data_IF_104605436420
#
_entry.id   IF_104605436420
#
_cell.length_a   1.000
_cell.length_b   1.000
_cell.length_c   1.000
_cell.angle_alpha   90.00
_cell.angle_beta   90.00
_cell.angle_gamma   90.00
#
_symmetry.space_group_name_H-M   'P 1'
#
loop_
_entity.id
_entity.type
_entity.pdbx_description
1 polymer ?
#
# COMPACT_ATOMS: atom_id res chain seq x y z
N UNK A 1 9.46 -17.49 -6.18
CA UNK A 1 9.34 -16.42 -4.85
C UNK A 1 10.96 -16.09 -4.62
N UNK A 2 11.47 -14.71 -4.89
CA UNK A 2 12.41 -14.58 -4.88
C UNK A 2 13.37 -14.33 -3.92
N UNK A 3 14.36 -14.97 -3.40
CA UNK A 3 14.79 -15.57 -2.56
C UNK A 3 15.17 -14.04 -1.56
N UNK A 4 15.91 -12.97 -2.61
CA UNK A 4 16.42 -11.52 -1.91
C UNK A 4 15.39 -10.97 -0.52
N UNK A 5 14.15 -11.19 -0.58
CA UNK A 5 13.30 -10.43 0.70
C UNK A 5 13.67 -11.65 2.10
N UNK A 6 14.15 -12.17 1.67
CA UNK A 6 14.34 -13.20 2.88
C UNK A 6 15.78 -12.49 3.71
N UNK A 7 16.53 -12.23 2.78
CA UNK A 7 18.48 -12.03 3.59
C UNK A 7 17.87 -10.05 4.16
N UNK A 8 17.09 -9.03 3.30
CA UNK A 8 16.57 -7.80 4.04
C UNK A 8 16.01 -7.80 5.13
N UNK A 9 15.33 -8.73 5.03
CA UNK A 9 13.86 -8.87 6.47
C UNK A 9 14.55 -9.54 7.36
N UNK A 10 15.64 -10.47 7.19
CA UNK A 10 16.22 -11.28 8.50
C UNK A 10 17.58 -9.85 9.22
N UNK A 11 17.99 -9.16 8.59
CA UNK A 11 18.89 -7.68 8.84
C UNK A 11 18.30 -7.05 9.77
N UNK A 12 16.91 -6.42 9.06
CA UNK A 12 15.60 -6.04 9.98
C UNK A 12 15.32 -6.20 10.91
N UNK A 13 15.25 -7.63 11.05
CA UNK A 13 15.03 -7.93 12.45
C UNK A 13 15.75 -8.11 13.28
N UNK A 14 17.05 -8.29 12.79
CA UNK A 14 18.32 -8.58 13.91
C UNK A 14 18.37 -6.79 14.27
N UNK A 15 18.33 -5.83 13.55
CA UNK A 15 18.39 -4.25 14.24
C UNK A 15 17.20 -4.02 15.17
N UNK A 16 15.81 -4.76 15.47
CA UNK A 16 15.06 -4.21 16.21
C UNK A 16 15.45 -5.05 17.19
N UNK A 17 15.74 -6.30 17.30
CA UNK A 17 15.96 -6.98 17.92
C UNK A 17 17.10 -6.66 19.03
N UNK A 18 18.29 -5.80 18.26
CA UNK A 18 19.57 -5.08 19.08
C UNK A 18 18.97 -3.66 19.65
N UNK A 19 18.07 -3.05 19.22
CA UNK A 19 17.53 -1.93 19.61
C UNK A 19 17.28 -1.73 20.92
N UNK A 20 17.57 -0.94 22.37
CA UNK A 20 16.93 -0.68 23.43
C UNK A 20 15.69 -0.33 23.87
N UNK A 21 14.95 -1.28 24.28
CA UNK A 21 13.84 -0.97 24.50
C UNK A 21 12.94 0.50 24.75
N UNK A 22 13.57 1.37 25.32
CA UNK A 22 13.25 2.90 25.29
C UNK A 22 13.42 3.45 24.39
N UNK A 23 13.82 2.79 22.98
CA UNK A 23 13.37 3.46 21.76
C UNK A 23 12.70 2.96 20.52
N UNK A 24 12.61 1.54 20.93
CA UNK A 24 11.43 0.52 20.27
C UNK A 24 9.90 1.35 19.97
N UNK A 25 9.51 2.15 20.92
CA UNK A 25 8.01 2.92 20.17
C UNK A 25 8.45 4.10 19.30
N UNK A 26 9.53 4.41 19.19
CA UNK A 26 10.16 6.11 18.36
C UNK A 26 10.25 5.04 17.19
N UNK A 27 11.01 3.61 17.32
CA UNK A 27 11.48 3.30 16.23
C UNK A 27 10.02 2.92 15.04
N UNK A 28 9.01 2.21 16.01
CA UNK A 28 7.74 1.64 14.99
C UNK A 28 7.01 2.88 14.90
N UNK A 29 6.90 3.78 15.75
CA UNK A 29 6.52 4.97 14.45
C UNK A 29 7.16 5.45 12.84
N UNK A 30 8.07 5.06 12.83
CA UNK A 30 9.01 5.33 11.54
C UNK A 30 8.52 4.59 10.59
N UNK A 31 9.01 3.17 11.00
CA UNK A 31 7.97 2.15 10.39
C UNK A 31 6.87 2.43 9.76
N UNK A 32 5.88 2.84 10.86
CA UNK A 32 3.90 3.04 10.48
C UNK A 32 4.58 3.97 9.41
N UNK A 33 5.43 5.10 9.50
CA UNK A 33 5.03 6.32 8.86
C UNK A 33 5.61 5.97 7.21
N UNK A 34 6.88 5.23 7.14
CA UNK A 34 7.38 4.82 5.98
C UNK A 34 6.28 3.64 5.30
N UNK A 35 5.44 2.64 6.11
CA UNK A 35 4.48 2.03 5.21
C UNK A 35 3.24 2.78 4.80
N UNK A 36 2.11 3.66 5.79
CA UNK A 36 1.84 4.55 5.09
C UNK A 36 1.94 5.44 3.93
N UNK A 37 3.42 5.96 4.02
CA UNK A 37 3.80 6.75 2.85
C UNK A 37 4.19 5.73 1.72
N UNK A 38 4.21 4.92 1.75
CA UNK A 38 4.11 3.56 0.42
C UNK A 38 2.75 3.62 0.13
N UNK A 39 2.02 3.32 0.57
CA UNK A 39 0.22 3.19 0.29
C UNK A 39 -0.18 4.46 -0.23
N UNK A 40 0.18 5.46 0.09
CA UNK A 40 0.04 7.06 -0.35
C UNK A 40 0.48 6.86 -1.48
N UNK A 41 1.81 6.68 -2.29
CA UNK A 41 2.24 6.41 -3.62
C UNK A 41 1.43 5.92 -4.38
N UNK A 42 0.95 4.33 -3.97
CA UNK A 42 0.66 3.76 -4.83
C UNK A 42 -1.02 4.64 -4.97
N UNK A 43 -2.07 5.23 -4.21
CA UNK A 43 -2.69 5.39 -3.65
C UNK A 43 -3.19 6.65 -5.28
N UNK A 44 -2.20 7.39 -5.13
CA UNK A 44 -1.65 8.41 -6.44
C UNK A 44 -1.34 7.86 -7.67
N UNK A 45 -0.99 7.15 -7.72
CA UNK A 45 -0.85 6.18 -8.79
C UNK A 45 -1.80 5.27 -9.53
N UNK A 46 -1.96 4.79 -8.50
CA UNK A 46 -3.91 4.68 -8.96
C UNK A 46 -4.76 5.54 -9.48
N UNK A 47 -4.81 6.73 -8.33
CA UNK A 47 -5.95 7.99 -8.71
C UNK A 47 -5.02 8.22 -10.49
N UNK A 48 -3.90 8.86 -10.63
CA UNK A 48 -3.17 9.13 -12.05
C UNK A 48 -3.51 7.66 -13.04
N UNK A 49 -3.84 6.87 -12.52
CA UNK A 49 -4.37 5.95 -13.83
C UNK A 49 -5.56 5.58 -13.98
N UNK A 50 -6.38 5.65 -13.13
CA UNK A 50 -7.65 5.90 -13.08
C UNK A 50 -8.36 7.32 -13.98
N UNK A 51 -7.42 8.16 -13.78
CA UNK A 51 -7.88 9.13 -14.39
C UNK A 51 -7.49 9.58 -16.12
N UNK A 52 -6.03 8.51 -16.27
CA UNK A 52 -6.24 8.51 -17.98
C UNK A 52 -7.15 7.87 -18.04
N UNK A 53 -7.60 6.60 -17.81
CA UNK A 53 -8.38 5.80 -18.31
C UNK A 53 -9.94 6.26 -18.54
N UNK A 54 -9.84 7.25 -17.82
CA UNK A 54 -11.54 8.11 -17.95
C UNK A 54 -10.75 9.11 -19.01
N UNK A 55 -9.91 9.79 -19.51
CA UNK A 55 -9.69 10.57 -20.68
C UNK A 55 -9.57 9.39 -21.66
N UNK A 56 -9.45 8.72 -21.57
CA UNK A 56 -9.18 7.72 -22.67
C UNK A 56 -11.05 6.74 -23.14
N UNK A 57 -11.95 6.94 -22.27
CA UNK A 57 -12.93 6.76 -22.55
C UNK A 57 -13.11 5.26 -21.83
N UNK A 58 -11.98 4.36 -21.40
CA UNK A 58 -11.96 3.45 -20.64
C UNK A 58 -12.51 2.91 -19.13
N UNK A 59 -13.53 3.49 -19.24
CA UNK A 59 -15.18 3.70 -18.19
C UNK A 59 -16.01 2.94 -18.38
N UNK A 60 -16.05 2.04 -17.32
CA UNK A 60 -18.00 1.28 -16.61
C UNK A 60 -18.76 2.59 -16.91
N UNK A 61 -20.16 2.48 -17.60
CA UNK A 61 -21.30 3.33 -17.13
C UNK A 61 -22.19 2.53 -16.14
N UNK A 62 -22.22 3.75 -15.03
CA UNK A 62 -22.82 3.71 -13.90
C UNK A 62 -23.69 2.63 -13.87
N UNK A 63 -24.96 2.88 -14.63
CA UNK A 63 -25.66 1.91 -15.17
C UNK A 63 -25.24 0.38 -15.02
N UNK A 64 -24.25 0.42 -15.33
CA UNK A 64 -23.30 -1.13 -15.47
C UNK A 64 -22.96 -1.75 -14.19
N UNK A 65 -22.71 -1.02 -13.64
CA UNK A 65 -22.13 -1.17 -12.03
C UNK A 65 -23.33 -2.11 -10.91
N UNK A 66 -25.00 -1.41 -11.29
CA UNK A 66 -25.87 -1.96 -11.01
C UNK A 66 -26.84 -2.84 -10.88
N UNK A 67 -26.23 -3.61 -12.49
CA UNK A 67 -26.31 -4.67 -13.19
C UNK A 67 -26.76 -6.02 -12.21
N UNK A 68 -27.59 -6.60 -11.35
CA UNK A 68 -27.74 -7.86 -10.57
C UNK A 68 -27.94 -7.26 -8.83
N UNK A 69 -27.78 -6.21 -8.79
CA UNK A 69 -28.16 -5.40 -7.57
C UNK A 69 -29.82 -5.22 -7.76
N UNK A 70 -30.27 -6.12 -7.46
CA UNK A 70 -31.94 -5.82 -7.06
C UNK A 70 -31.91 -4.70 -6.08
N UNK A 71 -32.40 -3.51 -6.07
CA UNK A 71 -32.86 -2.60 -4.97
C UNK A 71 -34.25 -2.83 -5.01
N UNK A 72 -34.57 -3.92 -4.15
CA UNK A 72 -35.79 -4.14 -3.28
C UNK A 72 -36.79 -3.05 -2.77
#
# INVERSE_FOLDING_TARGET
MSPAKSTCAKELYREIENTPEEYLPALLEIVRGFRHGISLKTADESFHQGMQEALQGNILPVEKLWKGIDAG
#
